data_IF_693857440700
#
_entry.id   IF_693857440700
#
_cell.length_a   1.000
_cell.length_b   1.000
_cell.length_c   1.000
_cell.angle_alpha   90.00
_cell.angle_beta   90.00
_cell.angle_gamma   90.00
#
_symmetry.space_group_name_H-M   'P 1'
#
loop_
_entity.id
_entity.type
_entity.pdbx_description
1 polymer ?
#
# COMPACT_ATOMS: atom_id res chain seq x y z
N UNK A 1 -18.86 14.69 9.21
CA UNK A 1 -18.26 13.57 10.51
C UNK A 1 -18.98 12.26 10.58
N UNK A 2 -20.23 12.16 9.87
CA UNK A 2 -21.19 10.93 9.84
C UNK A 2 -21.06 10.01 8.65
N UNK A 3 -20.19 10.51 7.58
CA UNK A 3 -20.01 9.79 6.31
C UNK A 3 -18.93 9.10 6.13
N UNK A 4 -18.12 9.66 6.34
CA UNK A 4 -16.78 8.66 6.29
C UNK A 4 -16.48 7.21 7.38
N UNK A 5 -16.82 7.21 8.20
CA UNK A 5 -17.37 5.83 8.79
C UNK A 5 -18.04 4.83 8.42
N UNK A 6 -19.17 5.10 7.61
CA UNK A 6 -19.97 4.46 6.49
C UNK A 6 -18.95 3.98 5.30
N UNK A 7 -18.34 4.67 4.74
CA UNK A 7 -17.48 4.09 3.61
C UNK A 7 -16.37 3.01 4.03
N UNK A 8 -15.81 3.13 5.18
CA UNK A 8 -14.80 2.37 5.74
C UNK A 8 -15.41 1.10 6.16
N UNK A 9 -16.71 1.37 6.35
CA UNK A 9 -17.29 -0.05 7.22
C UNK A 9 -18.01 -1.24 6.32
N UNK A 10 -18.55 -0.12 5.10
CA UNK A 10 -18.98 -0.54 3.62
C UNK A 10 -17.71 -1.49 3.13
N UNK A 11 -16.14 -0.97 2.30
CA UNK A 11 -15.17 -1.49 2.17
C UNK A 11 -14.72 -2.46 3.10
N UNK A 12 -14.61 -2.83 4.43
CA UNK A 12 -14.26 -3.99 4.85
C UNK A 12 -14.91 -4.57 5.14
N UNK A 13 -16.57 -4.63 4.79
CA UNK A 13 -17.52 -6.08 4.68
C UNK A 13 -17.54 -5.92 3.64
N UNK A 14 -17.21 -5.76 2.43
CA UNK A 14 -16.92 -6.19 1.03
C UNK A 14 -15.87 -7.17 1.33
N UNK A 15 -15.02 -7.16 1.95
CA UNK A 15 -13.66 -7.71 2.28
C UNK A 15 -14.16 -8.98 3.19
N UNK A 16 -15.15 -9.11 4.22
CA UNK A 16 -15.15 -10.28 4.82
C UNK A 16 -16.05 -11.12 3.81
N UNK A 17 -17.36 -10.36 2.93
CA UNK A 17 -18.06 -11.40 2.19
C UNK A 17 -17.36 -12.18 1.56
N UNK A 18 -16.35 -11.88 0.59
CA UNK A 18 -15.24 -12.35 0.04
C UNK A 18 -14.59 -14.18 0.41
N UNK A 19 -14.44 -13.46 2.20
CA UNK A 19 -13.65 -14.67 2.86
C UNK A 19 -14.55 -15.70 3.49
N UNK A 20 -16.15 -15.15 3.82
CA UNK A 20 -17.06 -16.26 4.29
C UNK A 20 -17.57 -17.15 3.51
N UNK A 21 -17.89 -16.81 1.81
CA UNK A 21 -17.99 -17.73 1.01
C UNK A 21 -16.98 -18.92 0.75
N UNK A 22 -15.75 -18.74 0.84
CA UNK A 22 -14.92 -19.97 0.74
C UNK A 22 -14.81 -21.11 1.98
N UNK A 23 -15.82 -21.01 2.70
CA UNK A 23 -15.72 -21.75 3.77
C UNK A 23 -17.04 -23.30 3.55
N UNK A 24 -18.08 -22.94 2.81
CA UNK A 24 -18.62 -24.51 2.48
C UNK A 24 -18.50 -24.17 1.28
N UNK A 25 -17.42 -26.00 1.77
CA UNK A 25 -17.49 -27.08 1.14
C UNK A 25 -16.46 -28.23 1.39
N UNK A 26 -16.59 -28.94 1.78
CA UNK A 26 -15.30 -30.18 2.20
C UNK A 26 -14.57 -30.44 0.78
N UNK A 27 -13.61 -29.43 0.59
CA UNK A 27 -12.37 -29.58 0.01
C UNK A 27 -11.19 -30.64 0.40
N UNK A 28 -10.70 -31.17 -0.44
CA UNK A 28 -9.53 -31.77 0.19
C UNK A 28 -8.38 -30.79 0.84
N UNK A 29 -7.69 -31.21 2.10
CA UNK A 29 -7.05 -30.95 2.83
C UNK A 29 -5.70 -29.84 1.49
N UNK A 30 -6.55 -28.03 1.40
CA UNK A 30 -5.40 -27.50 0.49
C UNK A 30 -4.16 -27.55 0.86
N UNK A 31 -3.27 -27.48 0.15
CA UNK A 31 -1.77 -27.49 0.49
C UNK A 31 -1.33 -26.30 1.35
N UNK A 32 -0.87 -25.98 1.87
CA UNK A 32 -0.91 -24.58 3.17
C UNK A 32 -0.02 -23.82 2.32
N UNK A 33 0.78 -23.69 1.33
CA UNK A 33 1.40 -23.06 0.41
C UNK A 33 0.61 -22.52 -0.74
N UNK A 34 -0.64 -23.26 -1.48
CA UNK A 34 -1.38 -23.09 -2.45
C UNK A 34 -2.23 -21.92 -1.60
N UNK A 35 -2.51 -22.14 -0.21
CA UNK A 35 -3.84 -21.60 0.39
C UNK A 35 -2.68 -20.18 0.27
N UNK A 36 -1.64 -20.27 0.50
CA UNK A 36 -1.08 -18.76 1.07
C UNK A 36 -0.68 -17.88 -0.12
N UNK A 37 -0.67 -18.63 -0.94
CA UNK A 37 -0.51 -18.01 -2.75
C UNK A 37 -1.77 -17.53 -3.28
N UNK A 38 -2.98 -18.01 -2.73
CA UNK A 38 -4.21 -17.69 -2.58
C UNK A 38 -4.51 -16.44 -2.29
N UNK A 39 -4.82 -16.10 -0.96
CA UNK A 39 -4.56 -15.28 0.02
C UNK A 39 -3.75 -13.73 -0.31
N UNK A 40 -2.01 -14.38 -0.69
CA UNK A 40 -1.54 -13.07 -0.87
C UNK A 40 -2.34 -12.51 -2.56
N UNK A 41 -2.63 -13.37 -3.53
CA UNK A 41 -3.44 -12.48 -4.65
C UNK A 41 -4.60 -11.68 -4.76
N UNK A 42 -5.73 -12.27 -3.24
CA UNK A 42 -6.73 -11.98 -3.07
C UNK A 42 -6.48 -10.84 -2.41
N UNK A 43 -5.13 -10.25 -1.56
CA UNK A 43 -4.75 -8.93 -1.03
C UNK A 43 -4.67 -7.92 -2.11
N UNK A 44 -3.30 -8.62 -2.99
CA UNK A 44 -3.05 -8.02 -3.86
C UNK A 44 -3.77 -7.24 -4.83
N UNK A 45 -5.20 -7.79 -5.20
CA UNK A 45 -6.58 -7.66 -5.88
C UNK A 45 -7.11 -6.18 -5.18
N UNK A 46 -7.39 -6.76 -3.80
CA UNK A 46 -7.95 -5.68 -2.77
C UNK A 46 -7.30 -4.68 -2.78
N UNK A 47 -6.24 -4.58 -2.48
CA UNK A 47 -4.89 -3.09 -2.62
C UNK A 47 -5.14 -2.56 -4.23
N UNK A 48 -4.96 -3.22 -4.78
CA UNK A 48 -5.50 -2.34 -5.95
C UNK A 48 -6.41 -1.92 -6.40
N UNK A 49 -7.56 -2.32 -5.88
CA UNK A 49 -8.89 -1.85 -6.18
C UNK A 49 -9.24 -0.40 -4.64
N UNK A 50 -8.41 -0.95 -3.95
CA UNK A 50 -9.05 0.44 -2.55
C UNK A 50 -7.92 1.45 -3.30
N UNK A 51 -6.65 1.22 -3.88
CA UNK A 51 -6.06 2.86 -4.21
C UNK A 51 -7.04 3.00 -5.55
N UNK A 52 -7.36 2.37 -6.59
CA UNK A 52 -8.21 3.32 -7.67
C UNK A 52 -9.12 3.99 -7.30
N UNK A 53 -10.34 3.29 -6.01
CA UNK A 53 -11.30 3.65 -5.66
C UNK A 53 -10.90 4.99 -4.58
N UNK A 54 -9.56 5.39 -3.76
CA UNK A 54 -9.63 6.11 -3.08
C UNK A 54 -8.70 7.12 -3.84
N UNK A 55 -8.03 6.91 -5.21
CA UNK A 55 -7.51 8.18 -6.35
C UNK A 55 -8.58 8.76 -7.14
N UNK A 56 -9.43 7.86 -7.17
CA UNK A 56 -11.14 8.87 -7.60
C UNK A 56 -11.47 9.35 -6.81
N UNK A 57 -11.66 9.17 -5.48
CA UNK A 57 -12.08 9.96 -4.28
C UNK A 57 -11.41 11.36 -4.24
N UNK A 58 -9.94 11.20 -4.34
CA UNK A 58 -8.96 12.21 -4.58
C UNK A 58 -9.11 13.31 -5.29
N UNK A 59 -9.40 12.40 -6.54
CA UNK A 59 -9.52 13.04 -7.72
C UNK A 59 -11.07 14.30 -8.07
N UNK A 60 -11.69 13.49 -7.16
CA UNK A 60 -13.29 14.78 -6.86
C UNK A 60 -13.40 15.20 -5.52
N UNK A 61 -12.04 15.39 -4.91
CA UNK A 61 -11.55 15.76 -3.45
C UNK A 61 -12.95 15.92 -2.55
N UNK A 62 -12.79 14.06 -2.57
CA UNK A 62 -13.76 13.25 -1.19
C UNK A 62 -12.81 12.77 -0.40
N UNK A 63 -11.62 12.60 -0.61
CA UNK A 63 -10.60 11.44 0.09
C UNK A 63 -9.01 12.89 0.30
N UNK A 64 -8.63 12.92 1.01
CA UNK A 64 -7.46 13.52 1.74
C UNK A 64 -5.61 13.05 0.94
N UNK A 65 -5.20 13.63 1.04
CA UNK A 65 -3.98 12.99 0.28
C UNK A 65 -3.20 12.23 1.35
N UNK A 66 -3.52 12.20 2.94
CA UNK A 66 -3.11 11.27 3.74
C UNK A 66 -3.57 9.64 3.30
N UNK A 67 -4.70 9.91 2.99
CA UNK A 67 -5.56 8.19 2.95
C UNK A 67 -5.28 7.69 1.39
N UNK A 68 -4.79 8.25 0.21
CA UNK A 68 -4.04 8.25 -1.16
C UNK A 68 -2.92 7.74 -1.09
N UNK A 69 -2.36 8.46 -0.15
CA UNK A 69 -0.84 7.50 0.59
C UNK A 69 -0.97 6.10 1.02
N UNK A 70 -1.77 6.11 2.01
CA UNK A 70 -1.75 5.08 2.63
C UNK A 70 -2.35 3.60 1.72
N UNK A 71 -3.19 4.27 0.82
CA UNK A 71 -3.59 3.03 -0.01
C UNK A 71 -2.91 3.17 -0.83
N UNK A 72 -1.87 3.63 -1.58
CA UNK A 72 -0.66 3.13 -2.10
C UNK A 72 0.22 2.88 -1.60
N UNK A 73 0.26 2.77 -0.16
CA UNK A 73 1.56 1.98 0.82
C UNK A 73 0.96 0.35 0.82
N UNK A 74 -0.51 0.20 1.01
CA UNK A 74 -1.05 -1.21 1.09
C UNK A 74 -0.96 -1.72 -0.21
N UNK A 75 -1.11 -1.06 -1.30
CA UNK A 75 -0.80 -1.63 -2.19
C UNK A 75 1.00 -1.90 -2.23
N UNK A 76 1.46 -0.95 -2.30
CA UNK A 76 3.08 -1.31 -2.62
C UNK A 76 3.52 -2.51 -1.38
N UNK A 77 3.22 -2.67 -0.22
CA UNK A 77 3.56 -3.79 0.46
C UNK A 77 2.80 -5.29 0.02
N UNK A 78 1.33 -5.28 -0.44
CA UNK A 78 1.38 -6.68 -1.18
C UNK A 78 2.02 -6.70 -2.45
N UNK A 79 2.28 -6.31 -3.18
CA UNK A 79 2.99 -6.01 -4.14
C UNK A 79 4.69 -6.68 -4.14
N UNK A 80 4.84 -6.02 -3.51
CA UNK A 80 6.73 -5.75 -2.68
C UNK A 80 6.63 -8.03 -2.38
N UNK A 81 5.67 -8.32 -1.19
CA UNK A 81 5.42 -9.94 -1.19
C UNK A 81 5.44 -10.40 -2.06
N UNK A 82 4.49 -10.26 -3.30
CA UNK A 82 4.46 -11.11 -4.64
C UNK A 82 5.64 -11.05 -6.03
N UNK A 83 6.78 -9.86 -5.40
CA UNK A 83 7.08 -9.87 -6.57
C UNK A 83 8.99 -10.57 -6.12
N UNK A 84 9.28 -10.85 -7.35
CA UNK A 84 10.94 -11.39 -6.99
C UNK A 84 11.60 -10.28 -7.25
N UNK A 85 12.98 -10.22 -6.75
CA UNK A 85 13.91 -9.55 -6.87
C UNK A 85 14.13 -8.09 -6.96
N UNK A 86 13.88 -7.94 -8.68
CA UNK A 86 14.06 -7.50 -9.75
C UNK A 86 12.64 -6.57 -9.88
N UNK A 87 11.60 -7.36 -9.48
CA UNK A 87 10.48 -6.45 -9.04
C UNK A 87 10.33 -5.72 -7.86
N UNK A 88 10.90 -5.97 -6.79
CA UNK A 88 11.24 -5.33 -5.69
C UNK A 88 11.95 -4.27 -5.65
N UNK A 89 13.18 -4.34 -6.59
CA UNK A 89 13.78 -3.43 -6.55
C UNK A 89 13.17 -1.98 -7.45
N UNK A 90 12.29 -2.42 -8.47
CA UNK A 90 11.44 -1.43 -9.22
C UNK A 90 10.29 -0.72 -8.42
N UNK A 91 9.66 -2.11 -7.89
CA UNK A 91 8.62 -1.05 -6.67
C UNK A 91 9.70 -0.29 -5.90
N UNK A 92 10.95 -0.02 -4.89
CA UNK A 92 11.04 0.54 -4.14
C UNK A 92 11.52 1.41 -4.74
N UNK A 93 12.02 1.90 -6.14
CA UNK A 93 12.56 3.11 -6.79
C UNK A 93 11.12 3.95 -7.30
N UNK A 94 10.07 3.41 -7.53
CA UNK A 94 8.53 3.88 -7.37
C UNK A 94 8.05 4.34 -5.89
N UNK A 95 8.04 3.68 -4.95
CA UNK A 95 7.94 4.40 -3.82
C UNK A 95 8.91 5.49 -2.71
N UNK A 96 10.08 5.39 -3.55
CA UNK A 96 10.97 6.29 -2.95
C UNK A 96 10.43 8.01 -3.49
N UNK A 97 9.87 7.40 -5.39
CA UNK A 97 9.68 9.06 -6.11
C UNK A 97 8.38 9.55 -5.20
N UNK A 98 7.09 8.22 -4.75
CA UNK A 98 6.17 9.12 -4.17
C UNK A 98 6.54 10.20 -2.63
N UNK A 99 7.45 8.88 -2.13
CA UNK A 99 8.06 9.73 -0.69
C UNK A 99 8.28 11.15 -0.59
N UNK A 100 8.65 10.91 -1.72
CA UNK A 100 10.12 12.44 -2.07
C UNK A 100 8.48 13.61 -2.15
N UNK A 101 8.15 12.95 -3.29
CA UNK A 101 6.90 13.93 -3.38
C UNK A 101 5.83 14.25 -1.93
N UNK A 102 5.71 13.40 -0.92
CA UNK A 102 5.20 13.80 0.04
C UNK A 102 5.81 14.46 1.10
N UNK A 103 7.37 14.13 1.14
CA UNK A 103 8.25 15.24 1.65
C UNK A 103 7.85 16.84 1.51
N UNK A 104 8.06 16.83 0.18
CA UNK A 104 8.23 18.08 0.03
C UNK A 104 6.48 18.71 0.31
N UNK A 105 5.65 18.15 -0.24
CA UNK A 105 4.31 18.44 0.45
C UNK A 105 4.34 18.80 1.82
N UNK A 106 4.90 17.94 2.68
CA UNK A 106 4.66 18.41 3.76
C UNK A 106 5.53 19.20 4.53
N UNK A 107 6.46 19.38 3.96
CA UNK A 107 7.44 20.94 4.04
C UNK A 107 6.93 22.37 3.84
N UNK A 108 6.52 22.15 2.43
CA UNK A 108 5.01 23.34 2.08
C UNK A 108 3.95 23.64 3.28
N UNK A 109 3.14 22.65 3.25
CA UNK A 109 2.55 22.53 4.68
C UNK A 109 2.69 23.36 6.05
N UNK A 110 4.02 22.31 6.29
CA UNK A 110 5.05 22.73 7.81
C UNK A 110 5.22 24.24 7.81
N UNK A 111 5.70 25.40 6.59
CA UNK A 111 5.64 26.30 5.95
C UNK A 111 4.77 27.43 6.09
N UNK A 112 3.44 26.60 6.04
CA UNK A 112 2.16 27.56 5.90
C UNK A 112 1.19 26.98 7.30
N UNK A 113 2.07 26.32 8.29
CA UNK A 113 1.33 26.57 9.15
C UNK A 113 -0.02 25.37 9.34
N UNK A 114 -0.10 24.30 8.45
CA UNK A 114 -1.53 24.04 8.15
C UNK A 114 -1.51 22.39 8.12
N UNK A 115 0.01 21.17 8.56
CA UNK A 115 0.14 20.52 8.52
C UNK A 115 -0.69 18.94 9.05
N UNK A 116 -1.24 18.52 8.48
CA UNK A 116 -1.60 16.74 9.05
C UNK A 116 -0.54 15.85 9.44
N UNK A 117 0.31 15.92 8.70
CA UNK A 117 1.66 14.49 8.67
C UNK A 117 2.90 15.60 8.58
N UNK A 118 3.73 15.61 10.06
CA UNK A 118 4.65 16.55 10.00
C UNK A 118 5.89 15.86 9.05
N UNK A 119 6.87 16.96 8.41
CA UNK A 119 7.46 16.63 7.73
C UNK A 119 8.48 16.11 8.13
N UNK A 120 9.16 15.87 9.55
CA UNK A 120 9.80 14.52 10.02
C UNK A 120 9.76 13.12 9.73
N UNK A 121 8.30 12.97 9.61
CA UNK A 121 8.01 11.69 9.72
C UNK A 121 7.43 11.28 7.99
N UNK A 122 7.55 12.42 7.49
CA UNK A 122 7.18 12.08 5.75
C UNK A 122 8.99 12.26 5.36
N UNK A 123 10.04 12.61 6.08
CA UNK A 123 11.33 12.41 5.74
C UNK A 123 12.08 10.88 6.11
N UNK A 124 11.37 10.81 7.26
CA UNK A 124 12.15 9.50 8.17
C UNK A 124 11.41 8.42 7.11
N UNK A 125 9.99 8.03 6.40
CA UNK A 125 9.51 7.35 5.89
C UNK A 125 10.30 7.20 4.41
N UNK A 126 10.91 8.29 3.67
CA UNK A 126 11.69 8.51 2.29
C UNK A 126 13.25 7.69 2.65
N UNK A 127 13.19 7.98 3.84
CA UNK A 127 15.06 7.38 4.18
C UNK A 127 15.15 5.64 4.49
N UNK A 128 13.72 5.65 4.84
CA UNK A 128 13.33 3.89 5.36
C UNK A 128 13.33 3.21 3.96
N UNK A 129 12.40 3.87 3.24
CA UNK A 129 12.24 3.27 1.30
C UNK A 129 14.25 3.09 0.96
N UNK A 130 14.42 4.31 0.76
CA UNK A 130 15.94 4.54 0.51
C UNK A 130 16.72 3.27 0.89
N UNK A 131 16.41 3.04 2.55
CA UNK A 131 17.54 1.81 2.60
C UNK A 131 17.41 0.75 2.23
N UNK A 132 16.09 0.30 2.33
CA UNK A 132 15.49 -0.56 1.71
C UNK A 132 15.49 -1.15 0.89
N UNK A 133 15.71 0.35 -0.36
CA UNK A 133 16.18 0.12 -2.18
C UNK A 133 17.51 -0.19 -1.81
N UNK A 134 18.61 0.49 -1.33
CA UNK A 134 20.38 -0.08 -1.19
C UNK A 134 20.38 -1.32 -0.58
N UNK A 135 19.84 -2.00 0.08
CA UNK A 135 19.77 -3.40 0.21
C UNK A 135 19.57 -4.15 -0.28
N UNK A 136 18.38 -3.87 -1.26
CA UNK A 136 18.09 -4.76 -2.67
C UNK A 136 19.14 -4.36 -3.91
N UNK A 137 19.71 -3.25 -3.96
CA UNK A 137 20.82 -3.26 -4.81
C UNK A 137 21.97 -3.80 -4.75
N UNK A 138 22.47 -3.77 -3.10
CA UNK A 138 23.39 -4.41 -2.73
C UNK A 138 23.27 -6.13 -3.13
N UNK A 139 22.38 -6.71 -2.90
CA UNK A 139 22.16 -8.06 -2.90
C UNK A 139 22.00 -8.21 -4.44
N UNK A 140 21.20 -7.47 -5.24
CA UNK A 140 21.89 -7.97 -6.50
C UNK A 140 23.18 -7.57 -7.33
N UNK A 141 23.94 -6.96 -6.16
CA UNK A 141 25.60 -6.36 -6.77
C UNK A 141 26.02 -7.81 -6.86
N UNK A 142 26.25 -8.27 -5.59
CA UNK A 142 26.61 -9.65 -5.00
C UNK A 142 26.18 -11.33 -5.57
N UNK A 143 25.65 -11.25 -6.46
CA UNK A 143 24.84 -12.43 -7.01
C UNK A 143 24.49 -12.07 -9.06
N UNK A 144 25.92 -11.12 -8.91
CA UNK A 144 26.29 -10.95 -10.29
C UNK A 144 27.58 -11.85 -10.64
#
# INVERSE_FOLDING_TARGET
MRTHALYLSTICLGLLATIGLAQQGGKPEEDPREKLLGLREVRLSASVALEQRVEDAYDRGLATMAERLHAAELRFEAEFEMSDHDGRVELCRKAVERARTLERHAKGLEQAGASPIPYSLAKLHRLELEIELQKLLIEQQENQ
#
